data_IF_031531508460
#
_entry.id   IF_031531508460
#
_cell.length_a   1.000
_cell.length_b   1.000
_cell.length_c   1.000
_cell.angle_alpha   90.00
_cell.angle_beta   90.00
_cell.angle_gamma   90.00
#
_symmetry.space_group_name_H-M   'P 1'
#
loop_
_entity.id
_entity.type
_entity.pdbx_description
1 polymer ?
#
# COMPACT_ATOMS: atom_id res chain seq x y z
N UNK A 1 -13.27 -64.52 16.84
CA UNK A 1 -12.98 -64.96 15.43
C UNK A 1 -12.19 -62.93 14.24
N UNK A 2 -10.94 -63.65 14.23
CA UNK A 2 -10.38 -62.78 13.24
C UNK A 2 -9.85 -61.28 13.22
N UNK A 3 -8.92 -60.71 14.42
CA UNK A 3 -7.50 -60.46 13.65
C UNK A 3 -7.19 -59.77 12.25
N UNK A 4 -6.82 -58.63 12.23
CA UNK A 4 -6.71 -58.13 10.80
C UNK A 4 -4.91 -57.17 11.59
N UNK A 5 -3.15 -57.67 11.03
CA UNK A 5 -2.40 -57.70 11.41
C UNK A 5 -1.43 -56.51 10.33
N UNK A 6 -0.95 -56.46 11.05
CA UNK A 6 0.69 -55.95 10.37
C UNK A 6 0.71 -54.14 10.29
N UNK A 7 1.71 -53.52 10.72
CA UNK A 7 3.01 -53.75 10.74
C UNK A 7 3.96 -52.32 11.31
N UNK A 8 4.40 -52.43 12.47
CA UNK A 8 5.73 -51.60 13.21
C UNK A 8 6.99 -51.87 12.57
N UNK A 9 7.26 -51.20 11.71
CA UNK A 9 8.90 -51.05 11.70
C UNK A 9 9.77 -50.40 12.76
N UNK A 10 10.47 -51.51 13.23
CA UNK A 10 11.78 -50.89 13.91
C UNK A 10 13.05 -51.36 13.06
N UNK A 11 14.24 -50.04 12.65
CA UNK A 11 15.46 -50.67 13.01
C UNK A 11 15.91 -50.10 13.47
N UNK A 12 16.93 -51.18 14.71
CA UNK A 12 18.22 -51.07 14.79
C UNK A 12 19.80 -50.03 14.23
N UNK A 13 19.69 -49.64 15.43
CA UNK A 13 21.54 -49.11 15.17
C UNK A 13 21.94 -49.65 16.17
N UNK A 14 22.63 -50.27 15.56
CA UNK A 14 24.04 -51.11 16.38
C UNK A 14 24.95 -50.22 16.73
N UNK A 15 25.43 -49.52 17.39
CA UNK A 15 26.82 -49.22 17.75
C UNK A 15 28.19 -50.28 17.49
N UNK A 16 28.90 -49.44 16.64
CA UNK A 16 30.22 -49.89 16.13
C UNK A 16 31.27 -48.90 16.46
N UNK A 17 32.26 -49.28 17.76
CA UNK A 17 33.06 -48.73 18.03
C UNK A 17 34.63 -48.85 16.78
N UNK A 18 34.75 -48.13 15.96
CA UNK A 18 36.59 -48.69 15.66
C UNK A 18 37.15 -47.55 15.49
N UNK A 19 38.32 -47.99 16.59
CA UNK A 19 39.82 -47.33 17.09
C UNK A 19 40.49 -46.94 15.41
N UNK A 20 40.86 -45.90 14.92
CA UNK A 20 41.59 -45.41 13.88
C UNK A 20 42.78 -44.79 14.20
N UNK A 21 43.62 -45.20 14.07
CA UNK A 21 45.02 -45.28 14.53
C UNK A 21 45.74 -43.50 13.20
N UNK A 22 46.18 -43.28 14.46
CA UNK A 22 47.43 -41.88 13.92
C UNK A 22 48.58 -42.00 12.89
N UNK A 23 48.43 -41.50 11.67
CA UNK A 23 49.71 -41.75 10.77
C UNK A 23 49.69 -40.56 10.71
N UNK A 24 51.10 -39.61 11.14
CA UNK A 24 51.75 -38.88 10.67
C UNK A 24 52.07 -39.19 9.16
N UNK A 25 51.99 -38.34 8.16
CA UNK A 25 52.34 -38.08 6.94
C UNK A 25 53.58 -36.74 6.85
N UNK A 26 54.51 -36.34 6.77
CA UNK A 26 54.67 -34.95 6.36
C UNK A 26 55.17 -34.98 5.28
N UNK A 27 54.33 -33.81 5.07
CA UNK A 27 54.40 -33.76 3.56
C UNK A 27 55.22 -31.82 3.61
N UNK A 28 55.70 -31.19 2.26
CA UNK A 28 56.88 -30.32 2.33
C UNK A 28 56.06 -29.30 1.86
N UNK A 29 56.97 -28.37 3.02
CA UNK A 29 56.22 -26.55 2.15
C UNK A 29 55.89 -26.02 1.07
N UNK A 30 55.28 -25.66 0.93
CA UNK A 30 55.20 -25.10 -0.50
C UNK A 30 54.20 -23.69 -0.19
N UNK A 31 55.25 -22.73 -0.05
CA UNK A 31 54.99 -21.21 -0.04
C UNK A 31 53.67 -20.20 -1.34
N UNK A 32 52.81 -20.71 -1.16
CA UNK A 32 52.12 -19.71 -2.15
C UNK A 32 52.46 -18.43 -1.84
N UNK A 33 52.76 -17.58 -2.79
CA UNK A 33 52.72 -15.76 -2.06
C UNK A 33 51.04 -15.48 -2.28
N UNK A 34 50.86 -14.69 -0.50
CA UNK A 34 49.87 -13.83 -0.41
C UNK A 34 49.53 -12.77 -1.23
N UNK A 35 48.64 -12.89 -2.59
CA UNK A 35 48.86 -11.87 -3.27
C UNK A 35 47.18 -11.24 -2.59
N UNK A 36 46.94 -10.68 -1.56
CA UNK A 36 46.09 -9.90 -1.11
C UNK A 36 45.50 -8.95 -1.77
N UNK A 37 45.14 -9.10 -3.17
CA UNK A 37 44.13 -8.02 -3.81
C UNK A 37 43.48 -7.54 -2.91
N UNK A 38 43.64 -6.27 -2.40
CA UNK A 38 42.62 -5.20 -1.20
C UNK A 38 41.54 -5.12 -2.30
N UNK A 39 40.57 -5.53 -2.51
CA UNK A 39 39.41 -5.17 -3.24
C UNK A 39 38.76 -4.11 -2.08
N UNK A 40 39.32 -2.80 -2.61
CA UNK A 40 38.71 -1.48 -2.29
C UNK A 40 37.38 -1.59 -2.75
N UNK A 41 36.58 -2.10 -1.93
CA UNK A 41 35.04 -2.37 -2.28
C UNK A 41 34.71 -0.32 -1.49
N UNK A 42 34.49 0.44 -2.19
CA UNK A 42 33.81 1.66 -1.81
C UNK A 42 32.84 1.37 -1.36
N UNK A 43 32.14 0.92 0.43
CA UNK A 43 31.21 0.99 0.93
C UNK A 43 30.29 2.10 0.26
N UNK A 44 29.94 2.59 -0.98
CA UNK A 44 28.89 4.08 -0.75
C UNK A 44 28.08 3.86 0.85
N UNK A 45 28.36 4.33 1.97
CA UNK A 45 27.76 4.65 2.62
C UNK A 45 26.53 5.08 1.87
N UNK A 46 26.07 4.72 1.45
CA UNK A 46 23.81 5.56 1.43
C UNK A 46 23.61 5.94 2.57
N UNK A 47 23.81 6.97 3.10
CA UNK A 47 23.43 7.93 3.95
C UNK A 47 22.00 7.50 4.46
N UNK A 48 21.67 6.49 5.38
CA UNK A 48 20.56 5.68 5.78
C UNK A 48 19.43 7.00 5.93
N UNK A 49 18.85 7.22 5.28
CA UNK A 49 17.92 8.61 5.03
C UNK A 49 16.97 8.05 6.60
N UNK A 50 16.85 8.71 7.72
CA UNK A 50 16.14 8.80 8.64
C UNK A 50 14.91 9.57 8.83
N UNK A 51 13.70 8.92 7.88
CA UNK A 51 12.06 9.27 8.11
C UNK A 51 11.74 9.58 9.96
N UNK A 52 12.45 8.46 10.51
CA UNK A 52 11.97 8.58 12.18
C UNK A 52 12.05 9.76 12.66
N UNK A 53 12.60 11.05 12.11
CA UNK A 53 13.02 12.29 12.66
C UNK A 53 11.55 13.52 12.61
N UNK A 54 11.05 13.08 11.55
CA UNK A 54 9.59 13.49 11.33
C UNK A 54 8.51 12.79 11.97
N UNK A 55 8.66 11.77 12.49
CA UNK A 55 7.59 11.10 13.39
C UNK A 55 7.87 11.55 14.64
N UNK A 56 8.97 11.76 15.55
CA UNK A 56 9.26 11.53 16.56
C UNK A 56 8.96 13.32 16.65
N UNK A 57 9.37 14.40 15.64
CA UNK A 57 9.25 15.72 15.86
C UNK A 57 7.32 16.17 15.97
N UNK A 58 6.64 15.11 15.04
CA UNK A 58 5.31 15.25 15.23
C UNK A 58 4.46 14.57 16.37
N UNK A 59 5.04 13.84 17.01
CA UNK A 59 5.00 13.08 18.20
C UNK A 59 3.73 12.03 17.50
N UNK A 60 4.18 11.53 16.19
CA UNK A 60 3.04 10.52 15.33
C UNK A 60 3.68 9.39 15.29
N UNK A 61 2.80 8.09 15.85
CA UNK A 61 3.09 6.77 15.42
C UNK A 61 2.50 6.42 13.94
N UNK A 62 3.39 5.92 13.60
CA UNK A 62 2.94 5.36 11.80
C UNK A 62 4.16 4.90 11.18
N UNK A 63 3.87 4.88 10.38
CA UNK A 63 4.78 4.63 9.19
C UNK A 63 4.93 4.82 7.75
N UNK A 64 5.92 5.10 6.82
CA UNK A 64 5.89 5.61 5.73
C UNK A 64 7.11 4.55 4.67
N UNK A 65 6.43 4.04 3.46
CA UNK A 65 7.07 3.65 2.74
C UNK A 65 7.20 4.46 1.60
N UNK A 66 8.31 4.52 0.74
CA UNK A 66 8.49 5.59 -0.64
C UNK A 66 9.43 4.43 -1.31
N UNK A 67 8.81 4.04 -2.73
CA UNK A 67 9.81 2.98 -3.51
C UNK A 67 9.99 3.65 -4.70
N UNK A 68 11.10 3.92 -5.20
CA UNK A 68 11.45 4.69 -6.55
C UNK A 68 11.91 3.09 -7.80
N UNK A 69 11.12 3.68 -8.66
CA UNK A 69 10.84 2.94 -9.62
C UNK A 69 12.27 2.46 -10.52
N UNK A 70 13.06 3.64 -10.80
CA UNK A 70 14.12 3.00 -11.42
C UNK A 70 15.28 2.57 -10.85
N UNK A 71 15.41 3.03 -9.81
CA UNK A 71 16.56 2.07 -8.35
C UNK A 71 15.85 0.76 -7.92
N UNK A 72 15.14 0.84 -8.08
CA UNK A 72 14.19 -0.71 -7.01
C UNK A 72 14.49 -0.36 -5.94
N UNK A 73 14.16 0.54 -5.41
CA UNK A 73 14.85 0.36 -3.76
C UNK A 73 13.22 1.14 -2.72
N UNK A 74 13.13 0.99 -2.37
CA UNK A 74 12.34 1.42 -0.66
C UNK A 74 13.66 2.33 -0.05
N UNK A 75 12.45 3.54 0.33
CA UNK A 75 13.20 4.39 1.53
C UNK A 75 11.66 4.24 2.90
N UNK A 76 12.26 3.61 4.07
CA UNK A 76 10.91 3.68 4.93
C UNK A 76 11.23 3.75 6.03
N UNK A 77 10.39 3.98 7.21
CA UNK A 77 10.03 4.31 8.12
C UNK A 77 9.01 2.87 8.70
N UNK A 78 9.49 2.51 9.64
CA UNK A 78 8.51 1.48 10.43
C UNK A 78 8.07 -0.05 9.68
N UNK A 79 8.96 -0.62 9.06
CA UNK A 79 8.93 -1.59 8.12
C UNK A 79 7.81 -2.56 8.40
N UNK A 80 8.04 -3.09 9.87
CA UNK A 80 6.60 -3.89 10.17
C UNK A 80 5.55 -3.25 10.03
N UNK A 81 5.02 -2.23 10.45
CA UNK A 81 3.96 -1.32 10.16
C UNK A 81 3.45 -1.37 8.41
N UNK A 82 4.40 -1.42 7.81
CA UNK A 82 4.46 -1.11 6.00
C UNK A 82 4.01 -2.38 5.71
N UNK A 83 4.10 -3.59 6.24
CA UNK A 83 3.53 -4.75 6.03
C UNK A 83 2.16 -5.27 6.79
N UNK A 84 1.42 -4.58 7.88
CA UNK A 84 0.29 -4.80 8.51
C UNK A 84 -0.86 -3.70 7.82
N UNK A 85 -1.90 -4.77 7.54
CA UNK A 85 -3.22 -4.77 7.02
C UNK A 85 -4.19 -3.73 7.86
N UNK A 86 -4.45 -2.61 6.84
CA UNK A 86 -5.32 -1.62 7.80
C UNK A 86 -6.71 -1.61 6.68
N UNK A 87 -7.93 -1.37 6.99
CA UNK A 87 -8.73 -0.50 6.15
C UNK A 87 -8.33 0.49 5.67
N UNK A 88 -8.83 0.83 4.27
CA UNK A 88 -8.11 1.72 3.48
C UNK A 88 -9.16 2.64 3.18
N UNK A 89 -10.31 3.31 3.97
CA UNK A 89 -10.98 4.11 3.73
C UNK A 89 -10.99 4.89 2.28
N UNK A 90 -10.80 6.16 2.70
CA UNK A 90 -11.25 6.79 1.38
C UNK A 90 -10.03 6.57 0.20
N UNK A 91 -8.92 5.47 0.70
CA UNK A 91 -7.32 5.13 -0.34
C UNK A 91 -8.29 4.24 -1.34
N UNK A 92 -9.43 3.65 -1.24
CA UNK A 92 -10.29 3.08 -1.82
C UNK A 92 -11.13 3.65 -2.98
N UNK A 93 -11.19 4.52 -3.00
CA UNK A 93 -11.94 5.49 -3.90
C UNK A 93 -10.87 5.61 -5.10
N UNK A 94 -9.72 5.13 -5.33
CA UNK A 94 -9.03 5.04 -6.24
C UNK A 94 -9.26 3.61 -7.29
N UNK A 95 -9.60 2.89 -6.45
CA UNK A 95 -10.21 1.54 -7.27
C UNK A 95 -11.33 1.71 -7.43
N UNK A 96 -12.48 2.07 -6.85
CA UNK A 96 -13.73 2.29 -7.18
C UNK A 96 -13.66 3.46 -7.91
N UNK A 97 -13.25 4.35 -8.38
CA UNK A 97 -13.08 5.44 -9.48
C UNK A 97 -13.26 4.37 -10.97
N UNK A 98 -11.96 3.52 -11.15
CA UNK A 98 -11.41 2.79 -12.10
C UNK A 98 -12.97 1.79 -12.16
N UNK A 99 -13.34 0.91 -10.95
CA UNK A 99 -14.46 0.18 -11.25
C UNK A 99 -15.88 0.72 -12.01
N UNK A 100 -16.36 1.86 -11.80
CA UNK A 100 -17.36 2.94 -11.71
C UNK A 100 -17.05 3.43 -13.13
N UNK A 101 -16.27 3.49 -13.42
CA UNK A 101 -15.88 4.10 -15.35
C UNK A 101 -15.85 3.20 -15.84
N UNK A 102 -15.75 1.99 -15.30
CA UNK A 102 -15.63 0.94 -16.03
C UNK A 102 -16.62 -0.18 -16.58
N UNK A 103 -17.54 -0.28 -15.54
CA UNK A 103 -18.80 -0.50 -15.54
C UNK A 103 -19.88 0.30 -16.18
N UNK A 104 -19.65 1.50 -16.50
CA UNK A 104 -20.54 2.52 -16.50
C UNK A 104 -21.64 2.78 -15.60
N UNK A 105 -21.31 2.91 -14.04
CA UNK A 105 -22.01 2.96 -12.71
C UNK A 105 -21.70 4.81 -12.54
N UNK A 106 -21.21 5.53 -13.51
CA UNK A 106 -21.22 7.24 -14.18
C UNK A 106 -20.18 7.09 -15.08
N UNK A 107 -20.58 8.04 -16.40
CA UNK A 107 -20.23 8.19 -17.57
C UNK A 107 -18.58 8.65 -17.60
N UNK A 108 -18.24 9.30 -16.72
CA UNK A 108 -17.05 10.30 -16.67
C UNK A 108 -16.88 11.18 -15.27
N UNK A 109 -15.95 12.31 -15.51
CA UNK A 109 -15.28 12.59 -14.24
C UNK A 109 -16.10 13.47 -14.04
N UNK A 110 -16.75 14.79 -14.92
CA UNK A 110 -17.86 15.73 -14.87
C UNK A 110 -19.45 15.03 -14.81
N UNK A 111 -20.01 13.80 -15.15
CA UNK A 111 -21.02 13.24 -14.87
C UNK A 111 -21.54 13.70 -13.48
N UNK A 112 -22.51 14.62 -12.81
CA UNK A 112 -23.18 14.75 -11.85
C UNK A 112 -23.64 14.03 -10.82
N UNK A 113 -23.55 13.56 -9.72
CA UNK A 113 -24.73 13.15 -9.07
C UNK A 113 -25.29 13.93 -8.32
N UNK A 114 -26.91 14.33 -7.76
CA UNK A 114 -27.54 14.95 -7.67
C UNK A 114 -27.72 14.57 -5.94
N UNK A 115 -27.25 15.48 -4.55
CA UNK A 115 -27.23 15.61 -3.36
C UNK A 115 -28.78 15.42 -3.18
N UNK A 116 -28.82 14.43 -2.07
CA UNK A 116 -29.91 13.85 -1.54
C UNK A 116 -30.91 14.58 -0.19
N UNK A 117 -30.16 16.33 -0.40
CA UNK A 117 -30.85 17.24 0.45
C UNK A 117 -29.98 16.54 2.28
N UNK A 118 -29.68 15.82 2.62
CA UNK A 118 -29.23 14.99 4.01
C UNK A 118 -28.18 15.96 4.16
N UNK A 119 -28.14 17.01 5.38
CA UNK A 119 -26.78 17.48 5.38
C UNK A 119 -26.00 16.32 6.28
N UNK A 120 -24.43 16.15 6.22
CA UNK A 120 -23.34 15.68 6.34
C UNK A 120 -22.72 16.66 7.35
N UNK A 121 -21.77 15.68 8.31
CA UNK A 121 -20.64 16.60 9.03
C UNK A 121 -19.69 17.67 8.14
N UNK A 122 -18.78 17.26 6.50
CA UNK A 122 -18.62 17.79 6.14
C UNK A 122 -19.55 18.73 4.84
N UNK A 123 -18.80 20.02 5.09
CA UNK A 123 -20.33 21.04 4.25
C UNK A 123 -19.58 21.05 2.61
N UNK A 124 -18.87 20.12 2.06
CA UNK A 124 -18.32 20.08 1.26
C UNK A 124 -19.16 18.69 0.89
N UNK A 125 -19.56 18.17 1.23
CA UNK A 125 -20.44 16.89 0.71
C UNK A 125 -21.89 17.36 0.55
N UNK A 126 -22.64 18.67 0.70
CA UNK A 126 -23.73 18.29 1.21
C UNK A 126 -24.77 19.62 -0.02
N UNK A 127 -24.15 19.42 -1.58
CA UNK A 127 -24.47 19.72 -2.48
C UNK A 127 -24.06 18.62 -3.64
N UNK A 128 -24.63 18.63 -4.62
CA UNK A 128 -23.98 18.38 -5.78
C UNK A 128 -22.93 18.32 -6.61
N UNK A 129 -22.40 16.75 -7.14
CA UNK A 129 -20.98 16.56 -7.09
C UNK A 129 -21.14 15.75 -8.23
N UNK A 130 -19.98 16.37 -8.84
CA UNK A 130 -18.68 14.82 -9.69
C UNK A 130 -17.86 14.25 -9.39
N UNK A 131 -17.75 13.18 -10.14
CA UNK A 131 -16.08 12.41 -9.25
C UNK A 131 -15.30 13.06 -9.07
N UNK A 132 -14.81 14.20 -10.09
CA UNK A 132 -13.31 15.21 -9.70
C UNK A 132 -13.34 15.73 -8.27
N UNK A 133 -15.19 16.00 -8.27
CA UNK A 133 -14.82 17.25 -6.55
C UNK A 133 -15.20 16.16 -5.48
N UNK A 134 -15.95 15.20 -6.10
CA UNK A 134 -16.03 13.61 -5.09
C UNK A 134 -14.78 13.17 -4.67
N UNK A 135 -13.75 12.92 -5.19
CA UNK A 135 -12.38 12.01 -5.35
C UNK A 135 -11.84 13.66 -4.16
N UNK A 136 -11.77 14.81 -4.81
CA UNK A 136 -10.95 15.78 -3.90
C UNK A 136 -11.40 15.82 -2.29
N UNK A 137 -12.89 16.20 -2.36
CA UNK A 137 -13.28 15.73 -0.81
C UNK A 137 -13.41 14.82 -0.17
N UNK A 138 -13.26 13.68 -0.70
CA UNK A 138 -13.62 12.43 0.02
C UNK A 138 -15.12 11.93 0.17
N UNK A 139 -16.20 12.88 -0.46
CA UNK A 139 -17.57 12.84 -0.15
C UNK A 139 -17.90 11.08 -0.08
N UNK A 140 -17.95 10.78 0.87
CA UNK A 140 -18.46 9.28 1.10
C UNK A 140 -19.82 8.92 -0.06
N UNK A 141 -20.82 9.77 0.26
CA UNK A 141 -22.25 9.43 -0.06
C UNK A 141 -21.87 9.31 -1.88
N UNK A 142 -21.02 9.86 -2.80
CA UNK A 142 -21.07 9.76 -4.07
C UNK A 142 -20.67 8.30 -4.24
N UNK A 143 -19.41 7.65 -3.46
CA UNK A 143 -19.05 6.61 -3.45
C UNK A 143 -19.39 5.03 -3.01
N UNK A 144 -20.60 5.33 -2.24
CA UNK A 144 -21.97 5.22 -2.12
C UNK A 144 -22.33 4.19 -2.76
N UNK A 145 -22.62 5.21 -3.64
CA UNK A 145 -24.06 5.33 -4.82
C UNK A 145 -23.42 4.93 -5.74
N UNK A 146 -22.17 5.00 -6.16
CA UNK A 146 -21.65 4.31 -7.14
C UNK A 146 -21.22 2.88 -6.54
N UNK A 147 -20.78 2.41 -5.65
CA UNK A 147 -20.90 1.51 -5.71
C UNK A 147 -22.22 0.60 -5.65
N UNK A 148 -23.11 1.20 -5.08
CA UNK A 148 -24.57 0.49 -5.16
C UNK A 148 -24.99 0.24 -6.92
N UNK A 149 -24.59 0.89 -7.63
CA UNK A 149 -24.35 0.86 -8.74
C UNK A 149 -23.74 -0.20 -9.71
N UNK A 150 -22.67 -0.28 -9.16
CA UNK A 150 -21.57 -1.30 -9.63
C UNK A 150 -22.66 -2.58 -8.66
N UNK A 151 -22.87 -2.84 -7.81
CA UNK A 151 -23.76 -4.09 -7.17
C UNK A 151 -22.41 -4.78 -6.37
N UNK A 152 -22.75 -6.13 -5.97
CA UNK A 152 -21.78 -6.99 -5.15
C UNK A 152 -20.80 -7.70 -5.75
N UNK A 153 -21.62 -8.38 -6.36
CA UNK A 153 -21.10 -9.70 -7.38
C UNK A 153 -20.22 -9.02 -8.51
N UNK A 154 -20.14 -7.84 -9.21
CA UNK A 154 -18.86 -7.27 -10.17
C UNK A 154 -18.10 -6.63 -9.18
N UNK A 155 -18.60 -5.72 -8.03
CA UNK A 155 -17.33 -5.59 -7.42
C UNK A 155 -16.43 -6.04 -6.63
N UNK A 156 -16.93 -7.61 -6.04
CA UNK A 156 -15.80 -8.72 -5.86
C UNK A 156 -14.97 -9.12 -6.70
N UNK A 157 -15.62 -9.20 -8.16
CA UNK A 157 -15.07 -9.76 -9.05
C UNK A 157 -13.92 -8.50 -9.80
N UNK A 158 -14.20 -7.60 -9.69
CA UNK A 158 -12.74 -6.40 -9.89
C UNK A 158 -11.86 -6.44 -8.73
N UNK A 159 -12.97 -6.46 -7.39
CA UNK A 159 -11.53 -6.31 -5.99
C UNK A 159 -10.56 -8.46 -6.06
N UNK A 160 -10.82 -8.93 -6.93
CA UNK A 160 -10.30 -10.17 -7.11
C UNK A 160 -9.20 -9.90 -8.06
N UNK A 161 -10.01 -9.63 -9.38
CA UNK A 161 -9.14 -9.42 -10.47
C UNK A 161 -7.95 -8.25 -10.80
N UNK A 162 -8.00 -7.21 -9.77
CA UNK A 162 -6.91 -6.19 -9.14
C UNK A 162 -6.10 -7.23 -8.32
N UNK A 163 -6.57 -8.12 -7.60
CA UNK A 163 -5.72 -8.29 -6.51
C UNK A 163 -5.87 -7.30 -5.29
N UNK A 164 -6.77 -6.51 -4.93
CA UNK A 164 -6.79 -5.76 -4.14
C UNK A 164 -6.51 -5.99 -2.20
N UNK A 165 -5.44 -5.98 -1.88
CA UNK A 165 -5.60 -6.24 -0.36
C UNK A 165 -5.91 -7.98 -0.07
N UNK A 166 -6.54 -8.20 1.07
CA UNK A 166 -7.47 -9.58 1.62
C UNK A 166 -8.45 -9.69 0.51
N UNK A 167 -9.27 -8.68 -0.40
CA UNK A 167 -9.59 -8.67 -1.89
C UNK A 167 -11.37 -9.54 -0.76
N UNK A 168 -11.20 -9.08 0.86
CA UNK A 168 -12.75 -9.57 1.46
C UNK A 168 -13.84 -8.17 1.56
N UNK A 169 -14.95 -8.44 1.16
CA UNK A 169 -15.85 -7.00 1.06
C UNK A 169 -17.06 -7.60 1.81
N UNK A 170 -17.30 -8.99 2.90
CA UNK A 170 -18.16 -9.13 3.34
C UNK A 170 -19.37 -9.22 2.60
N UNK A 171 -21.13 -9.14 2.72
CA UNK A 171 -21.92 -9.82 2.26
C UNK A 171 -22.51 -8.58 1.14
N UNK A 172 -24.02 -8.92 0.83
CA UNK A 172 -24.09 -7.91 -0.45
C UNK A 172 -24.51 -6.76 0.47
N UNK A 173 -25.34 -6.88 2.00
CA UNK A 173 -25.54 -5.50 2.28
C UNK A 173 -24.43 -4.92 2.80
N UNK A 174 -23.23 -5.11 2.57
CA UNK A 174 -21.63 -4.41 2.67
C UNK A 174 -21.25 -3.89 1.82
N UNK A 175 -21.85 -3.56 0.63
CA UNK A 175 -21.24 -3.25 -0.73
C UNK A 175 -20.79 -1.62 -0.74
N UNK A 176 -22.05 -0.85 0.38
CA UNK A 176 -21.46 0.48 0.69
C UNK A 176 -20.71 0.87 1.42
N UNK A 177 -19.78 0.30 2.73
CA UNK A 177 -19.65 0.16 3.51
C UNK A 177 -18.18 -0.75 3.72
N UNK A 178 -18.22 -1.12 3.25
CA UNK A 178 -16.50 -2.44 3.39
C UNK A 178 -15.59 -1.68 3.52
N UNK A 179 -14.91 -0.81 2.82
CA UNK A 179 -13.82 -0.05 2.40
C UNK A 179 -13.66 0.63 3.72
N UNK A 180 -15.09 1.48 5.11
CA UNK A 180 -14.99 2.08 5.88
C UNK A 180 -15.01 1.49 7.28
N UNK A 181 -15.73 -0.11 7.43
CA UNK A 181 -15.74 -0.65 8.73
C UNK A 181 -16.09 -2.23 8.22
N UNK A 182 -16.13 -2.76 6.96
CA UNK A 182 -15.92 -3.98 7.05
C UNK A 182 -14.92 -4.70 7.23
N UNK A 183 -14.51 -6.12 6.45
CA UNK A 183 -13.34 -6.53 6.23
C UNK A 183 -11.92 -6.63 5.64
N UNK A 184 -12.56 -5.72 4.47
CA UNK A 184 -11.21 -5.36 3.77
C UNK A 184 -10.19 -4.98 4.31
N UNK A 185 -8.59 -5.07 4.26
CA UNK A 185 -7.38 -4.70 4.29
C UNK A 185 -6.47 -4.45 3.66
N UNK A 186 -5.67 -4.01 3.57
CA UNK A 186 -4.50 -3.69 2.86
C UNK A 186 -3.27 -3.14 3.51
N UNK A 187 -2.35 -3.52 2.78
CA UNK A 187 -1.12 -2.83 3.74
C UNK A 187 -0.28 -1.91 2.84
N UNK A 188 0.38 -1.30 3.21
CA UNK A 188 1.13 -0.01 2.94
C UNK A 188 1.97 -0.35 1.57
N UNK A 189 2.71 -1.42 1.47
CA UNK A 189 3.26 -2.49 0.39
C UNK A 189 2.73 -2.24 -0.65
N UNK A 190 1.22 -3.08 -0.36
CA UNK A 190 -0.08 -3.38 -1.50
C UNK A 190 -0.46 -2.12 -1.83
N UNK A 191 -0.97 -1.17 -1.12
CA UNK A 191 -0.95 0.16 -1.67
C UNK A 191 0.11 0.46 -2.51
N UNK A 192 1.37 0.76 -2.41
CA UNK A 192 2.34 0.73 -3.37
C UNK A 192 2.44 0.21 -4.99
N UNK A 193 2.71 -1.43 -4.46
CA UNK A 193 2.25 -2.86 -5.50
C UNK A 193 0.79 -1.77 -6.61
N UNK A 194 -0.65 -1.66 -5.98
CA UNK A 194 -1.29 -1.50 -6.81
C UNK A 194 -0.94 0.07 -7.62
N UNK A 195 -0.78 1.17 -7.11
CA UNK A 195 -0.53 2.36 -7.60
C UNK A 195 0.92 2.16 -8.88
N UNK A 196 1.64 1.23 -8.66
CA UNK A 196 2.42 0.79 -9.80
C UNK A 196 1.66 0.83 -10.59
N UNK A 197 1.00 -0.36 -10.74
CA UNK A 197 -0.05 -1.10 -11.71
C UNK A 197 -0.87 -0.01 -12.32
N UNK A 198 -1.15 0.81 -11.37
CA UNK A 198 -2.01 1.96 -11.91
C UNK A 198 -1.22 2.88 -12.95
N UNK A 199 -0.35 3.21 -12.35
CA UNK A 199 0.80 3.95 -13.77
C UNK A 199 1.67 3.35 -14.45
N UNK A 200 1.48 2.24 -14.32
CA UNK A 200 2.31 1.12 -15.87
C UNK A 200 1.00 0.83 -16.29
N UNK A 201 -0.16 1.11 -16.46
CA UNK A 201 -1.23 1.13 -17.36
C UNK A 201 -1.41 -0.85 -17.37
N UNK A 202 -1.57 -1.09 -15.78
CA UNK A 202 -1.09 -2.91 -15.76
C UNK A 202 -2.21 -3.01 -14.83
N UNK A 203 -3.05 -2.87 -14.81
CA UNK A 203 -4.44 -3.11 -14.60
C UNK A 203 -5.80 -3.23 -15.44
N UNK A 204 -6.50 -4.04 -15.05
CA UNK A 204 -7.06 -5.05 -15.98
C UNK A 204 -7.85 -4.03 -16.56
N UNK A 205 -8.39 -2.48 -16.53
CA UNK A 205 -9.44 -1.26 -17.18
C UNK A 205 -8.64 -1.06 -18.30
N UNK A 206 -9.74 -0.13 -18.79
CA UNK A 206 -9.58 0.74 -20.13
C UNK A 206 -8.58 1.71 -19.83
N UNK A 207 -7.50 1.79 -21.19
CA UNK A 207 -7.18 2.92 -21.16
C UNK A 207 -7.81 4.49 -20.43
N UNK A 208 -8.85 4.78 -21.01
CA UNK A 208 -9.88 5.69 -20.45
C UNK A 208 -9.88 6.01 -18.85
N UNK A 209 -10.40 4.83 -18.67
CA UNK A 209 -10.64 4.62 -17.02
C UNK A 209 -9.45 4.85 -16.18
N UNK A 210 -8.18 4.69 -16.57
CA UNK A 210 -6.70 4.48 -16.24
C UNK A 210 -6.62 5.85 -16.08
N UNK A 211 -6.58 6.83 -17.38
CA UNK A 211 -6.47 8.16 -17.98
C UNK A 211 -7.13 8.93 -16.88
N UNK A 212 -8.57 9.06 -16.54
CA UNK A 212 -9.59 9.75 -15.78
C UNK A 212 -9.23 9.72 -14.52
N UNK A 213 -8.91 8.36 -13.83
CA UNK A 213 -8.39 8.08 -12.60
C UNK A 213 -6.98 8.99 -12.05
N UNK A 214 -6.17 8.85 -12.68
CA UNK A 214 -4.84 9.65 -12.76
C UNK A 214 -4.89 10.58 -12.92
N UNK A 215 -5.75 11.62 -13.51
CA UNK A 215 -5.75 12.67 -13.53
C UNK A 215 -6.78 13.19 -12.75
N UNK A 216 -7.93 12.32 -12.11
CA UNK A 216 -8.75 13.51 -10.90
C UNK A 216 -7.28 13.41 -9.40
N UNK A 217 -6.34 12.48 -9.19
CA UNK A 217 -5.59 12.25 -8.66
C UNK A 217 -5.14 12.81 -8.03
N UNK A 218 -4.93 14.16 -9.44
CA UNK A 218 -3.55 15.25 -9.13
C UNK A 218 -3.87 16.42 -7.83
N UNK A 219 -2.65 16.32 -7.59
CA UNK A 219 -3.27 17.21 -5.60
C UNK A 219 -2.23 18.18 -6.29
N UNK A 220 -1.10 18.06 -7.30
CA UNK A 220 0.01 19.20 -7.39
C UNK A 220 0.63 18.88 -8.42
N UNK A 221 1.07 20.07 -9.11
CA UNK A 221 1.55 20.12 -10.79
C UNK A 221 2.55 21.03 -10.73
N UNK A 222 3.80 20.93 -11.44
CA UNK A 222 4.84 22.48 -11.20
C UNK A 222 5.42 21.55 -12.47
N UNK A 223 6.43 22.73 -13.27
CA UNK A 223 7.46 22.31 -14.23
C UNK A 223 8.32 20.91 -13.97
N UNK A 224 8.67 20.58 -12.61
CA UNK A 224 9.35 19.60 -12.13
C UNK A 224 8.83 18.58 -12.08
N UNK A 225 7.89 18.44 -10.99
CA UNK A 225 6.95 17.14 -11.25
C UNK A 225 4.99 17.04 -10.92
N UNK A 226 4.62 15.82 -10.60
CA UNK A 226 3.09 15.51 -10.58
C UNK A 226 3.34 14.91 -9.40
N UNK A 227 2.58 15.04 -8.38
CA UNK A 227 1.94 14.78 -7.27
C UNK A 227 1.02 13.84 -7.19
N UNK A 228 0.16 13.04 -7.68
CA UNK A 228 -0.84 11.98 -7.22
C UNK A 228 -1.55 11.44 -6.47
N UNK A 229 -2.49 11.96 -5.84
CA UNK A 229 -2.19 11.20 -4.29
C UNK A 229 -4.15 10.97 -3.77
N UNK A 230 -4.22 10.03 -2.66
CA UNK A 230 -5.57 10.11 -1.89
C UNK A 230 -5.47 10.17 -0.54
N UNK A 231 -6.19 11.17 0.38
CA UNK A 231 -5.94 10.64 1.62
C UNK A 231 -7.20 9.78 2.09
N UNK A 232 -7.00 9.10 3.29
CA UNK A 232 -7.84 8.06 3.84
C UNK A 232 -7.82 8.16 5.58
N UNK A 233 -8.98 8.18 5.82
CA UNK A 233 -9.12 7.79 7.47
C UNK A 233 -10.02 7.11 8.24
N UNK A 234 -9.64 6.03 8.48
CA UNK A 234 -11.07 4.50 8.84
C UNK A 234 -11.48 5.28 10.54
N UNK A 235 -12.28 5.02 11.13
CA UNK A 235 -12.78 5.03 12.12
C UNK A 235 -13.61 6.72 11.82
N UNK A 236 -13.51 7.85 11.13
CA UNK A 236 -14.00 8.90 10.80
C UNK A 236 -15.28 8.67 11.63
N UNK A 237 -16.03 9.54 12.28
CA UNK A 237 -17.09 10.06 13.02
C UNK A 237 -17.64 8.77 14.13
N UNK A 238 -16.81 7.87 13.99
CA UNK A 238 -16.74 7.12 15.27
C UNK A 238 -15.52 7.14 16.19
N UNK A 239 -15.95 7.56 17.25
CA UNK A 239 -14.80 7.83 18.27
C UNK A 239 -14.44 6.90 18.78
N UNK A 240 -15.28 5.70 19.31
CA UNK A 240 -14.81 4.02 19.41
C UNK A 240 -13.83 3.21 18.63
N UNK A 241 -13.87 3.55 17.53
CA UNK A 241 -13.36 2.99 16.30
C UNK A 241 -11.71 3.15 16.46
N UNK A 242 -10.58 2.26 16.13
CA UNK A 242 -9.33 2.63 15.69
C UNK A 242 -8.86 3.56 14.58
N UNK A 243 -8.53 4.77 14.85
CA UNK A 243 -8.48 5.90 13.72
C UNK A 243 -7.01 6.08 13.07
N UNK A 244 -7.23 5.24 12.18
CA UNK A 244 -6.41 5.19 10.92
C UNK A 244 -5.86 6.18 9.79
N UNK A 245 -4.88 6.97 9.59
CA UNK A 245 -4.82 8.00 8.47
C UNK A 245 -4.03 7.03 7.54
N UNK A 246 -4.38 7.97 6.17
CA UNK A 246 -4.08 7.13 5.00
C UNK A 246 -3.26 8.43 4.37
N UNK A 247 -2.03 8.45 3.70
CA UNK A 247 -2.20 9.30 2.28
C UNK A 247 -1.27 8.37 1.61
N UNK A 248 -1.46 7.94 0.21
CA UNK A 248 -1.33 7.18 -0.62
C UNK A 248 -1.19 7.75 -2.05
N UNK A 249 0.02 7.48 -2.93
CA UNK A 249 -0.29 8.16 -3.78
C UNK A 249 1.57 7.77 -4.62
N UNK A 250 1.71 8.82 -5.78
CA UNK A 250 2.88 8.97 -6.61
C UNK A 250 3.33 10.14 -7.03
N UNK A 251 4.85 10.42 -7.08
CA UNK A 251 5.13 11.73 -7.52
C UNK A 251 6.18 11.21 -8.57
N UNK A 252 5.88 11.80 -10.32
CA UNK A 252 6.66 11.87 -11.20
C UNK A 252 7.58 12.89 -11.14
N UNK A 253 8.61 12.85 -11.16
CA UNK A 253 9.60 13.52 -11.43
C UNK A 253 10.81 12.98 -13.13
N UNK A 254 10.49 13.90 -14.09
CA UNK A 254 11.31 13.18 -15.10
C UNK A 254 10.46 12.19 -15.63
N UNK A 255 11.31 11.26 -15.84
CA UNK A 255 11.08 9.39 -16.45
C UNK A 255 11.06 9.16 -15.42
N UNK A 256 10.76 9.13 -13.83
CA UNK A 256 10.87 8.05 -13.02
C UNK A 256 9.59 8.51 -11.99
N UNK A 257 9.05 7.49 -11.17
CA UNK A 257 8.28 7.63 -10.48
C UNK A 257 8.51 6.88 -9.05
N UNK A 258 7.79 7.47 -7.79
CA UNK A 258 8.12 7.61 -6.32
C UNK A 258 6.87 7.41 -5.87
N UNK A 259 7.00 6.08 -5.64
CA UNK A 259 5.56 5.77 -5.39
C UNK A 259 5.58 5.44 -3.72
N UNK A 260 4.17 6.34 -2.84
CA UNK A 260 4.41 6.48 -1.20
C UNK A 260 2.93 5.74 -0.63
N UNK A 261 3.11 5.18 0.54
CA UNK A 261 2.32 4.74 1.53
C UNK A 261 2.46 5.30 2.63
N UNK A 262 1.59 6.44 3.44
CA UNK A 262 2.14 6.81 4.63
C UNK A 262 0.81 6.38 5.60
N UNK A 263 0.67 5.49 6.91
CA UNK A 263 -0.22 5.19 7.39
C UNK A 263 0.49 5.62 9.14
N UNK A 264 -0.92 5.91 9.73
CA UNK A 264 -0.47 6.65 11.29
C UNK A 264 -1.71 6.45 11.83
N UNK A 265 -1.22 6.45 12.93
CA UNK A 265 -2.79 6.83 14.10
C UNK A 265 -3.15 7.87 14.60
N UNK A 266 -4.25 8.00 14.52
CA UNK A 266 -5.06 9.89 14.38
C UNK A 266 -5.37 9.61 15.76
N UNK A 267 -4.73 10.24 16.77
CA UNK A 267 -5.16 10.63 18.30
C UNK A 267 -5.54 11.47 18.29
N UNK A 268 -5.52 13.07 18.25
CA UNK A 268 -6.05 13.84 18.00
C UNK A 268 -6.42 14.75 16.68
N UNK A 269 -7.25 16.05 17.21
CA UNK A 269 -7.45 16.56 15.86
C UNK A 269 -6.45 17.14 14.67
N UNK A 270 -5.19 17.52 15.39
CA UNK A 270 -4.38 17.73 14.04
C UNK A 270 -3.55 16.60 13.45
N UNK A 271 -3.97 15.27 14.03
CA UNK A 271 -3.15 14.36 13.18
C UNK A 271 -3.61 14.25 11.77
N UNK A 272 -4.83 14.26 11.26
CA UNK A 272 -5.00 14.03 9.96
C UNK A 272 -4.16 15.21 8.48
N UNK A 273 -3.99 16.19 9.44
CA UNK A 273 -2.84 17.48 8.19
C UNK A 273 -1.12 16.41 8.02
N UNK A 274 -0.92 15.82 9.58
CA UNK A 274 0.55 15.18 10.00
C UNK A 274 0.76 14.20 8.66
N UNK A 275 -0.37 13.34 8.31
CA UNK A 275 -0.10 12.11 7.09
C UNK A 275 0.33 13.11 5.88
N UNK A 276 0.08 14.24 5.51
CA UNK A 276 0.97 14.92 4.48
C UNK A 276 1.68 15.78 4.68
N UNK A 277 1.95 16.34 5.79
CA UNK A 277 3.21 16.84 6.40
C UNK A 277 4.18 15.67 6.35
N UNK A 278 4.31 14.46 6.79
CA UNK A 278 5.31 13.89 6.66
C UNK A 278 5.55 13.09 5.59
N UNK A 279 4.73 13.03 4.83
CA UNK A 279 4.79 12.48 3.30
C UNK A 279 5.58 13.45 2.87
N UNK A 280 5.30 14.63 2.57
CA UNK A 280 6.23 15.94 1.91
C UNK A 280 7.93 16.22 2.48
N UNK A 281 7.32 15.87 3.76
CA UNK A 281 8.91 15.78 4.61
C UNK A 281 10.05 15.12 3.60
N UNK A 282 9.24 13.66 3.97
CA UNK A 282 10.11 12.60 3.41
C UNK A 282 10.40 12.58 1.95
N UNK A 283 9.71 13.19 1.14
CA UNK A 283 9.78 13.40 -0.23
C UNK A 283 11.07 14.87 -0.54
N UNK A 284 10.78 15.69 0.92
CA UNK A 284 11.94 16.48 0.34
C UNK A 284 13.47 15.81 1.00
N UNK A 285 13.25 14.98 1.73
CA UNK A 285 14.78 14.78 2.32
C UNK A 285 15.09 13.52 1.09
N UNK A 286 14.57 13.48 0.13
CA UNK A 286 14.92 12.62 -1.57
C UNK A 286 15.19 13.70 -2.24
N UNK A 287 15.34 14.71 -1.94
CA UNK A 287 15.37 15.71 -2.91
C UNK A 287 13.83 16.01 -4.51
N UNK A 288 12.73 15.50 -3.79
CA UNK A 288 12.01 15.55 -4.63
C UNK A 288 10.36 16.54 -4.60
N UNK A 289 10.92 17.66 -4.02
CA UNK A 289 9.79 18.60 -3.60
C UNK A 289 10.71 19.76 -3.26
#
# INVERSE_FOLDING_TARGET
>A
MNRMIRRIFFVEVALGCMTSISFQSMQPGFTVPNTTIASSFKENVTQKINFERHFRELGIEGSIAIYDANNNQFYQHNPQRNQTAFLPASTFKILNSLISLEMGAISDETAVLTWDGIPRQVSEWNRDLNMREAFKHSAVWFYQVLARRVGYERMQKWIMQTGYGNQKIGSKEDIDKFWLVGELRITPQEQIQFLRRLDKNDLPFSKRSLSIVKDIMIVEKTPEYTLRAKTGWAGFGNKEALQIGWYVGYLEQGKNGYFFATNIDLRNKKDPAARIDLTRRCLKDLGLL
#
